data_IF_659499544947
#
_entry.id   IF_659499544947
#
_cell.length_a   1.000
_cell.length_b   1.000
_cell.length_c   1.000
_cell.angle_alpha   90.00
_cell.angle_beta   90.00
_cell.angle_gamma   90.00
#
_symmetry.space_group_name_H-M   'P 1'
#
loop_
_entity.id
_entity.type
_entity.pdbx_description
1 polymer ?
#
# COMPACT_ATOMS: atom_id res chain seq x y z
N UNK A 1 25.67 -15.39 9.99
CA UNK A 1 24.50 -14.07 9.50
C UNK A 1 23.87 -14.02 10.52
N UNK A 2 23.67 -12.62 10.20
CA UNK A 2 22.50 -12.23 11.41
C UNK A 2 21.02 -12.20 10.68
N UNK A 3 20.12 -13.15 10.99
CA UNK A 3 18.65 -13.29 10.36
C UNK A 3 17.96 -12.11 10.54
N UNK A 4 17.36 -11.56 9.19
CA UNK A 4 16.75 -10.62 9.22
C UNK A 4 15.19 -10.04 10.09
N UNK A 5 15.98 -9.49 11.60
CA UNK A 5 15.17 -8.84 12.25
C UNK A 5 13.51 -8.38 12.20
N UNK A 6 13.69 -7.53 10.77
CA UNK A 6 12.81 -7.18 9.85
C UNK A 6 11.47 -7.68 9.42
N UNK A 7 11.98 -8.80 9.19
CA UNK A 7 10.35 -10.15 8.84
C UNK A 7 9.22 -9.92 9.74
N UNK A 8 8.20 -9.67 9.56
CA UNK A 8 6.90 -10.19 10.55
C UNK A 8 6.07 -10.24 10.10
N UNK A 9 5.59 -11.64 10.49
CA UNK A 9 4.17 -12.61 10.07
C UNK A 9 2.89 -11.50 10.91
N UNK A 10 2.26 -11.05 9.59
CA UNK A 10 1.07 -10.16 10.43
C UNK A 10 0.37 -10.86 11.45
N UNK A 11 0.07 -10.01 12.46
CA UNK A 11 -0.41 -10.69 14.14
C UNK A 11 -2.23 -10.95 13.19
N UNK A 12 -2.75 -9.88 12.10
CA UNK A 12 -4.24 -10.07 12.25
C UNK A 12 -4.43 -10.87 10.71
N UNK A 13 -5.71 -11.07 10.80
CA UNK A 13 -6.23 -12.37 9.83
C UNK A 13 -5.89 -11.39 8.93
N UNK A 14 -5.83 -11.98 7.27
CA UNK A 14 -6.10 -11.40 6.26
C UNK A 14 -7.54 -11.14 5.43
N UNK A 15 -7.56 -9.42 5.23
CA UNK A 15 -9.07 -9.43 4.99
C UNK A 15 -8.89 -8.23 4.22
N UNK A 16 -8.11 -8.64 3.01
CA UNK A 16 -8.54 -7.40 1.69
C UNK A 16 -9.32 -6.70 1.86
N UNK A 17 -9.67 -5.80 1.39
CA UNK A 17 -10.81 -4.75 1.25
C UNK A 17 -11.04 -5.09 -0.19
N UNK A 18 -12.36 -4.53 -1.16
CA UNK A 18 -12.30 -4.42 -2.27
C UNK A 18 -12.64 -3.27 -2.61
N UNK A 19 -12.16 -2.22 -3.12
CA UNK A 19 -12.84 -1.36 -3.78
C UNK A 19 -12.80 -1.28 -5.43
N UNK A 20 -14.31 -1.08 -6.13
CA UNK A 20 -14.69 -1.11 -7.69
C UNK A 20 -14.12 0.44 -7.87
N UNK A 21 -13.23 0.04 -8.75
CA UNK A 21 -12.85 1.01 -9.31
C UNK A 21 -13.53 1.20 -10.92
N UNK A 22 -14.48 2.41 -10.84
CA UNK A 22 -15.32 2.78 -11.92
C UNK A 22 -14.68 3.58 -13.03
N UNK A 23 -14.85 3.31 -14.31
CA UNK A 23 -14.51 4.41 -15.33
C UNK A 23 -15.70 5.68 -15.54
N UNK A 24 -14.42 6.22 -15.03
CA UNK A 24 -15.31 8.08 -15.08
C UNK A 24 -15.56 8.06 -16.36
N UNK A 25 -16.88 8.74 -16.37
CA UNK A 25 -17.15 10.18 -17.73
C UNK A 25 -17.32 10.72 -17.58
N UNK A 26 -16.77 11.64 -18.69
CA UNK A 26 -16.12 12.72 -18.80
C UNK A 26 -14.98 13.64 -18.31
N UNK A 27 -14.35 15.08 -18.02
CA UNK A 27 -13.25 15.53 -17.26
C UNK A 27 -13.60 15.83 -16.26
N UNK A 28 -12.51 15.38 -15.51
CA UNK A 28 -12.00 16.43 -13.95
C UNK A 28 -12.15 17.68 -14.01
N UNK A 29 -11.94 18.36 -15.35
CA UNK A 29 -11.52 19.43 -15.11
C UNK A 29 -10.37 20.56 -14.52
N UNK A 30 -10.07 21.09 -14.07
CA UNK A 30 -9.02 21.90 -13.50
C UNK A 30 -8.96 21.01 -11.96
N UNK A 31 -8.16 20.23 -11.36
CA UNK A 31 -7.62 20.19 -10.14
C UNK A 31 -7.67 21.16 -9.62
N UNK A 32 -7.92 21.17 -8.15
CA UNK A 32 -8.07 22.49 -7.33
C UNK A 32 -8.12 21.63 -6.03
N UNK A 33 -8.09 20.50 -5.53
CA UNK A 33 -8.44 19.55 -4.34
C UNK A 33 -10.31 19.71 -4.23
N UNK A 34 -10.66 19.85 -4.82
CA UNK A 34 -12.29 19.89 -3.87
C UNK A 34 -13.00 18.63 -4.72
N UNK A 35 -13.91 17.73 -4.05
CA UNK A 35 -14.21 16.50 -5.00
C UNK A 35 -15.99 16.94 -4.87
N UNK A 36 -16.38 18.39 -5.01
CA UNK A 36 -17.71 18.55 -4.76
C UNK A 36 -18.03 18.36 -6.38
N UNK A 37 -17.23 18.41 -7.62
CA UNK A 37 -17.24 18.07 -8.98
C UNK A 37 -18.36 16.95 -9.30
N UNK A 38 -19.07 17.02 -10.52
CA UNK A 38 -19.67 15.83 -10.59
C UNK A 38 -19.03 14.55 -11.47
N UNK A 39 -17.91 15.04 -11.71
CA UNK A 39 -16.91 13.85 -11.79
C UNK A 39 -16.83 13.09 -10.40
N UNK A 40 -16.59 13.68 -9.40
CA UNK A 40 -16.50 12.40 -8.60
C UNK A 40 -17.72 12.02 -7.73
N UNK A 41 -18.53 12.35 -8.26
CA UNK A 41 -19.91 11.66 -8.01
C UNK A 41 -20.39 10.05 -8.85
N UNK A 42 -19.91 9.84 -9.45
CA UNK A 42 -19.70 8.43 -10.01
C UNK A 42 -18.57 7.64 -9.26
N UNK A 43 -17.95 7.70 -8.55
CA UNK A 43 -17.00 6.84 -7.03
C UNK A 43 -17.55 6.71 -5.73
N UNK A 44 -17.14 5.21 -5.08
CA UNK A 44 -18.00 5.51 -3.86
C UNK A 44 -17.06 5.82 -3.08
N UNK A 45 -17.74 6.57 -1.74
CA UNK A 45 -16.41 6.23 -0.86
C UNK A 45 -15.64 5.46 -0.14
N UNK A 46 -14.34 5.12 0.41
CA UNK A 46 -13.10 4.70 0.97
C UNK A 46 -13.57 5.31 2.23
N UNK A 47 -14.03 4.69 3.16
CA UNK A 47 -14.08 5.33 4.92
C UNK A 47 -13.62 4.67 6.12
N UNK A 48 -13.70 3.21 5.86
CA UNK A 48 -13.12 2.33 7.00
C UNK A 48 -11.80 2.55 7.14
N UNK A 49 -10.92 3.20 7.97
CA UNK A 49 -9.85 3.54 7.98
C UNK A 49 -9.43 2.72 8.94
N UNK A 50 -8.61 2.35 9.80
CA UNK A 50 -7.47 1.11 10.72
C UNK A 50 -6.84 2.14 11.38
N UNK A 51 -6.45 1.67 12.45
CA UNK A 51 -4.43 1.74 12.85
C UNK A 51 -3.91 0.75 11.98
N UNK A 52 -2.76 0.79 11.66
CA UNK A 52 -1.98 0.05 11.05
C UNK A 52 -1.86 -1.45 11.81
N UNK A 53 -1.99 -1.85 12.82
CA UNK A 53 -1.81 -2.49 13.71
C UNK A 53 -3.56 -3.38 13.51
N UNK A 54 -4.30 -2.52 12.80
CA UNK A 54 -5.37 -2.96 12.98
C UNK A 54 -6.62 -2.77 14.51
N UNK A 55 -7.70 -3.49 14.41
CA UNK A 55 -8.65 -3.65 15.86
C UNK A 55 -7.84 -3.84 16.96
N UNK A 56 -6.36 -4.49 16.88
CA UNK A 56 -5.49 -4.22 18.20
C UNK A 56 -5.26 -2.82 18.96
N UNK A 57 -5.48 -1.86 17.87
CA UNK A 57 -5.48 -0.16 18.37
C UNK A 57 -7.21 0.57 18.40
N UNK A 58 -6.86 1.78 19.23
CA UNK A 58 -8.11 2.67 18.77
C UNK A 58 -8.53 2.84 17.80
N UNK A 59 -9.47 3.05 16.87
CA UNK A 59 -9.99 3.69 16.13
C UNK A 59 -9.12 4.94 15.65
N UNK A 60 -9.06 5.46 14.08
CA UNK A 60 -8.96 6.60 13.79
C UNK A 60 -9.90 7.98 14.48
N UNK A 61 -9.04 8.83 15.10
CA UNK A 61 -10.51 9.96 15.90
C UNK A 61 -10.37 10.84 15.20
N UNK A 62 -9.77 11.16 13.57
CA UNK A 62 -10.23 11.64 12.14
C UNK A 62 -10.11 11.05 11.34
N UNK A 63 -11.51 11.74 10.52
CA UNK A 63 -11.82 10.74 9.51
C UNK A 63 -11.36 11.37 8.06
N UNK A 64 -10.94 9.90 7.56
CA UNK A 64 -10.37 9.98 6.39
C UNK A 64 -11.35 9.26 5.01
N UNK A 65 -11.65 10.16 3.95
CA UNK A 65 -12.92 9.29 2.97
C UNK A 65 -11.75 9.48 1.64
N UNK A 66 -11.97 8.47 0.84
CA UNK A 66 -10.85 8.37 -0.42
C UNK A 66 -11.93 7.80 -1.42
N UNK A 67 -11.71 8.35 -2.74
CA UNK A 67 -12.74 8.16 -4.05
C UNK A 67 -11.26 7.78 -4.92
N UNK A 68 -11.45 6.60 -5.98
CA UNK A 68 -10.77 6.36 -6.86
C UNK A 68 -11.50 6.07 -8.06
N UNK A 69 -11.06 6.65 -9.16
CA UNK A 69 -11.85 6.42 -10.60
C UNK A 69 -10.61 6.65 -11.60
N UNK A 70 -11.33 5.91 -12.56
CA UNK A 70 -10.14 5.83 -13.96
C UNK A 70 -10.73 6.10 -15.23
N UNK A 71 -10.23 6.20 -16.49
CA UNK A 71 -10.41 6.61 -17.50
C UNK A 71 -9.16 6.34 -18.33
N UNK A 72 -9.24 5.98 -19.74
CA UNK A 72 -8.66 5.90 -20.86
C UNK A 72 -6.89 6.52 -20.25
N UNK A 73 -7.23 7.58 -19.63
CA UNK A 73 -5.81 8.32 -19.45
C UNK A 73 -5.02 8.50 -18.18
N UNK A 74 -5.88 8.38 -17.06
CA UNK A 74 -4.96 8.26 -16.09
C UNK A 74 -6.15 7.45 -14.93
N UNK A 75 -5.37 7.25 -13.65
CA UNK A 75 -5.86 6.88 -12.47
C UNK A 75 -6.37 8.25 -11.84
N UNK A 76 -7.53 8.48 -11.09
CA UNK A 76 -7.74 9.62 -10.58
C UNK A 76 -8.36 9.32 -8.42
N UNK A 77 -7.49 10.55 -7.76
CA UNK A 77 -7.85 9.80 -6.86
C UNK A 77 -8.08 11.40 -6.17
N UNK A 78 -9.29 10.97 -4.94
CA UNK A 78 -9.15 12.33 -4.56
C UNK A 78 -9.49 11.84 -2.31
N UNK A 79 -9.13 12.82 -2.00
CA UNK A 79 -9.03 12.50 -0.56
C UNK A 79 -9.81 13.45 0.40
N UNK A 80 -10.82 13.39 1.76
CA UNK A 80 -10.91 14.32 2.30
C UNK A 80 -10.76 13.64 3.52
N UNK A 81 -9.85 14.64 3.98
CA UNK A 81 -9.33 14.16 5.83
C UNK A 81 -9.80 15.27 6.71
N UNK A 82 -10.43 15.08 7.43
CA UNK A 82 -10.97 16.01 8.49
C UNK A 82 -9.96 16.45 9.57
N UNK A 83 -9.58 17.09 9.94
CA UNK A 83 -7.86 17.79 10.65
C UNK A 83 -8.45 19.15 11.38
N UNK A 84 -8.23 19.26 12.65
CA UNK A 84 -8.60 20.78 13.71
C UNK A 84 -7.42 21.44 13.58
N UNK A 85 -5.97 20.31 13.18
CA UNK A 85 -4.55 20.61 13.10
C UNK A 85 -3.96 20.82 12.28
N UNK A 86 -4.38 21.35 10.90
CA UNK A 86 -3.84 21.12 9.89
C UNK A 86 -2.52 22.33 9.98
N UNK A 87 -1.38 21.48 9.43
CA UNK A 87 0.44 21.82 9.51
C UNK A 87 0.85 20.94 8.65
N UNK A 88 1.96 21.29 8.39
CA UNK A 88 2.91 20.76 7.35
C UNK A 88 4.25 21.61 7.25
N UNK A 89 5.46 21.11 7.32
CA UNK A 89 6.48 21.79 7.33
C UNK A 89 7.92 21.52 6.35
N UNK A 90 7.28 20.70 5.30
CA UNK A 90 8.32 20.11 4.06
C UNK A 90 7.52 20.91 3.14
N UNK A 91 8.69 21.36 2.10
CA UNK A 91 8.03 22.27 0.98
C UNK A 91 8.66 22.06 -0.50
N UNK A 92 9.92 21.02 -0.22
CA UNK A 92 10.74 20.44 -1.43
C UNK A 92 10.06 19.26 -2.14
N UNK A 93 9.92 19.07 -3.29
CA UNK A 93 9.80 17.55 -3.57
C UNK A 93 10.67 16.91 -3.35
N UNK A 94 10.36 15.57 -3.48
CA UNK A 94 10.84 14.39 -2.86
C UNK A 94 12.44 14.59 -1.63
N UNK A 95 11.72 15.57 -0.94
CA UNK A 95 11.90 15.36 0.96
C UNK A 95 11.39 14.18 1.77
N UNK A 96 11.62 14.01 2.71
CA UNK A 96 10.50 12.99 3.65
C UNK A 96 9.08 13.28 3.80
N UNK A 97 8.65 13.19 3.63
CA UNK A 97 6.61 13.45 3.53
C UNK A 97 6.17 13.30 4.94
N UNK A 98 6.43 11.68 5.08
CA UNK A 98 5.97 11.37 6.25
C UNK A 98 6.29 12.02 8.04
N UNK A 99 7.69 12.74 8.04
CA UNK A 99 7.70 14.05 9.01
C UNK A 99 6.85 14.98 9.02
N UNK A 100 5.22 15.22 8.64
CA UNK A 100 4.55 15.69 8.72
C UNK A 100 3.08 15.09 8.72
N UNK A 101 2.23 15.83 8.96
CA UNK A 101 1.21 15.05 8.86
C UNK A 101 0.52 15.06 7.08
N UNK A 102 0.27 13.39 6.38
CA UNK A 102 0.36 13.19 5.00
C UNK A 102 -0.88 12.64 4.90
N UNK A 103 -1.09 11.99 3.54
CA UNK A 103 -1.60 11.20 2.99
C UNK A 103 -0.64 10.14 1.80
N UNK A 104 -0.63 9.25 2.45
CA UNK A 104 0.05 8.04 0.97
C UNK A 104 -1.06 6.85 0.17
N UNK A 105 -0.31 6.63 -0.48
CA UNK A 105 -1.08 6.02 -2.03
C UNK A 105 0.14 5.10 -1.79
N UNK A 106 0.03 3.74 -1.96
CA UNK A 106 0.71 2.64 -2.09
C UNK A 106 -0.22 1.83 -3.33
N UNK A 107 0.60 1.39 -4.70
CA UNK A 107 0.00 1.01 -5.35
C UNK A 107 0.91 0.02 -6.47
N UNK A 108 0.43 -1.57 -6.22
CA UNK A 108 0.99 -2.67 -7.05
C UNK A 108 0.37 -3.12 -8.21
N UNK A 109 0.34 -2.66 -9.33
CA UNK A 109 0.02 -3.47 -10.66
C UNK A 109 0.18 -4.63 -10.62
N UNK A 110 0.97 -5.39 -10.48
CA UNK A 110 1.39 -6.79 -10.18
C UNK A 110 0.97 -7.28 -9.25
N UNK A 111 0.51 -8.60 -9.49
CA UNK A 111 0.53 -9.71 -8.20
C UNK A 111 1.74 -10.32 -7.51
N UNK A 112 2.83 -9.37 -7.10
CA UNK A 112 4.11 -9.15 -6.66
C UNK A 112 3.85 -8.33 -5.36
N UNK A 113 4.75 -8.61 -4.51
CA UNK A 113 5.42 -7.55 -3.09
C UNK A 113 6.60 -7.11 -3.59
N UNK A 114 7.16 -7.10 -4.72
CA UNK A 114 7.72 -6.60 -5.68
C UNK A 114 7.93 -5.58 -7.02
N UNK A 115 8.05 -4.57 -7.11
CA UNK A 115 8.28 -3.59 -8.25
C UNK A 115 6.73 -2.67 -7.84
N UNK A 116 6.74 -1.82 -6.70
CA UNK A 116 5.46 -1.25 -6.45
C UNK A 116 5.60 0.42 -6.11
N UNK A 117 4.99 1.03 -6.31
CA UNK A 117 4.80 3.03 -6.03
C UNK A 117 4.41 3.00 -4.82
N UNK A 118 4.77 3.85 -4.37
CA UNK A 118 4.17 4.67 -3.21
C UNK A 118 4.23 6.40 -3.68
N UNK A 119 3.49 6.84 -2.80
CA UNK A 119 3.44 8.56 -3.61
C UNK A 119 2.72 8.92 -2.03
N UNK A 120 3.56 10.03 -1.05
CA UNK A 120 3.47 10.83 -0.03
C UNK A 120 3.22 11.95 -0.49
N UNK A 121 1.82 12.92 0.15
CA UNK A 121 1.62 13.80 0.16
C UNK A 121 1.09 14.88 1.55
N UNK A 122 1.85 16.11 1.71
CA UNK A 122 1.09 17.30 2.93
C UNK A 122 0.05 17.95 2.36
N UNK A 123 -0.51 18.89 3.45
CA UNK A 123 -1.46 20.05 3.05
C UNK A 123 -0.60 21.28 2.40
N UNK A 124 0.60 20.97 2.21
CA UNK A 124 0.80 21.98 1.18
C UNK A 124 1.11 21.74 -0.11
N UNK A 125 0.59 20.11 -0.74
CA UNK A 125 0.97 20.37 -1.63
C UNK A 125 2.06 19.64 -2.60
N UNK A 126 3.46 19.09 -1.16
CA UNK A 126 4.23 18.94 -1.38
C UNK A 126 4.03 17.08 -1.25
N UNK A 127 4.95 16.72 -2.71
CA UNK A 127 4.85 15.16 -3.03
C UNK A 127 5.76 14.81 -3.01
N UNK A 128 6.37 13.08 -2.43
CA UNK A 128 7.23 12.65 -2.64
C UNK A 128 6.54 11.18 -3.34
N UNK A 129 7.04 10.88 -3.99
CA UNK A 129 7.20 9.54 -4.99
C UNK A 129 8.22 8.57 -5.50
N UNK A 130 7.73 7.40 -5.12
CA UNK A 130 8.79 6.35 -4.94
C UNK A 130 8.51 5.47 -6.36
N UNK A 131 9.62 4.63 -6.96
CA UNK A 131 9.52 3.27 -7.25
C UNK A 131 10.32 2.31 -6.58
N UNK A 132 9.64 1.41 -5.40
CA UNK A 132 10.29 0.29 -4.73
C UNK A 132 10.56 -0.31 -5.23
N UNK A 133 11.52 -1.33 -5.34
CA UNK A 133 12.13 -3.14 -6.40
C UNK A 133 11.25 -4.39 -5.40
N UNK A 134 11.55 -3.76 -3.75
CA UNK A 134 10.51 -4.96 -2.97
C UNK A 134 10.60 -4.02 -1.68
N UNK A 135 9.87 -4.72 -0.63
CA UNK A 135 9.59 -4.21 0.44
C UNK A 135 11.04 -4.06 1.77
N UNK A 136 10.77 -3.24 2.45
CA UNK A 136 11.96 -2.47 3.34
C UNK A 136 12.33 -3.85 3.87
N UNK A 137 11.53 -4.56 4.16
CA UNK A 137 11.82 -5.81 5.04
C UNK A 137 13.01 -6.79 4.15
N UNK A 138 12.97 -7.00 2.96
CA UNK A 138 13.73 -7.60 2.10
C UNK A 138 14.88 -6.52 1.77
N UNK A 139 15.43 -5.95 2.32
CA UNK A 139 16.42 -5.19 1.90
C UNK A 139 16.05 -4.32 0.51
N UNK A 140 15.03 -3.41 0.44
CA UNK A 140 14.83 -3.14 -0.77
C UNK A 140 15.81 -1.45 -1.43
N UNK A 141 15.52 -1.61 -2.29
CA UNK A 141 16.03 -0.08 -3.19
C UNK A 141 15.00 0.59 -3.52
N UNK A 142 14.82 1.69 -2.92
CA UNK A 142 13.97 2.88 -2.86
C UNK A 142 14.76 3.71 -3.99
N UNK A 143 13.87 3.19 -5.02
CA UNK A 143 14.79 4.77 -6.25
C UNK A 143 14.02 5.10 -6.25
N UNK A 144 14.41 6.76 -5.68
CA UNK A 144 14.19 8.26 -5.53
C UNK A 144 13.99 9.03 -6.62
N UNK A 145 14.61 8.79 -7.01
CA UNK A 145 14.82 9.70 -8.38
C UNK A 145 13.84 9.78 -9.89
N UNK A 146 12.84 8.51 -9.12
CA UNK A 146 11.61 7.96 -9.93
C UNK A 146 10.90 8.95 -9.53
N UNK A 147 10.00 9.61 -10.74
CA UNK A 147 9.04 9.97 -10.69
C UNK A 147 7.87 10.19 -11.15
N UNK A 148 6.35 10.55 -10.89
CA UNK A 148 4.99 9.90 -11.21
C UNK A 148 5.32 11.02 -12.70
N UNK A 149 5.60 10.51 -13.89
CA UNK A 149 5.71 11.33 -15.03
C UNK A 149 4.29 11.93 -15.48
N UNK A 150 4.47 13.57 -15.33
CA UNK A 150 2.56 14.39 -15.61
C UNK A 150 1.57 13.96 -14.65
N UNK A 151 2.35 13.94 -13.40
CA UNK A 151 1.56 13.59 -12.00
C UNK A 151 0.69 15.30 -12.12
N UNK A 152 -0.80 15.22 -11.76
CA UNK A 152 -1.41 16.49 -11.73
C UNK A 152 -1.73 17.06 -10.32
N UNK A 153 -1.90 17.11 -9.44
CA UNK A 153 -2.18 17.79 -8.04
C UNK A 153 -2.52 18.84 -7.53
N UNK A 154 -3.52 18.85 -6.53
CA UNK A 154 -4.05 19.79 -6.00
C UNK A 154 -4.68 19.53 -4.57
N UNK A 155 -4.32 20.61 -3.97
CA UNK A 155 -4.84 20.73 -2.34
C UNK A 155 -6.01 21.76 -1.92
N UNK A 156 -6.89 21.36 -1.71
CA UNK A 156 -7.83 22.71 -0.81
C UNK A 156 -7.67 22.40 0.97
N UNK A 157 -7.47 23.39 1.70
CA UNK A 157 -7.20 23.59 2.99
C UNK A 157 -8.91 24.82 3.26
N UNK A 158 -10.08 23.60 4.16
CA UNK A 158 -11.12 24.20 4.95
C UNK A 158 -10.44 24.70 6.48
N UNK A 159 -9.91 25.63 6.35
CA UNK A 159 -9.32 26.07 7.21
C UNK A 159 -8.07 27.50 7.17
N UNK A 160 -6.72 27.24 8.02
CA UNK A 160 -5.83 28.26 7.42
C UNK A 160 -4.33 27.00 8.00
N UNK A 161 -3.70 27.06 6.90
CA UNK A 161 -2.67 26.40 7.24
C UNK A 161 -1.71 26.66 8.27
N UNK A 162 -1.30 25.58 9.21
CA UNK A 162 -0.30 26.82 10.40
C UNK A 162 -0.46 27.42 11.01
N UNK A 163 -2.37 27.66 11.04
CA UNK A 163 -2.37 28.70 12.14
C UNK A 163 -3.28 27.90 12.98
N UNK A 164 -3.11 27.39 14.38
CA UNK A 164 -3.71 26.83 15.28
C UNK A 164 -4.93 28.45 16.16
N UNK A 165 -5.00 29.22 15.51
CA UNK A 165 -5.59 30.23 16.04
C UNK A 165 -7.18 30.01 15.11
N UNK A 166 -7.27 29.34 13.99
CA UNK A 166 -8.06 29.26 13.19
C UNK A 166 -9.05 28.27 13.16
N UNK A 167 -10.77 28.32 12.44
CA UNK A 167 -11.58 27.23 12.51
C UNK A 167 -11.30 26.44 11.42
N UNK A 168 -10.41 25.47 11.60
CA UNK A 168 -9.59 24.31 10.97
C UNK A 168 -10.62 23.21 10.69
N UNK A 169 -11.26 22.99 9.62
CA UNK A 169 -12.02 21.22 9.53
C UNK A 169 -11.22 20.24 8.69
N UNK A 170 -10.03 20.48 7.89
CA UNK A 170 -9.86 19.76 7.07
C UNK A 170 -8.92 19.51 6.07
N UNK A 171 -8.62 19.10 5.33
CA UNK A 171 -8.00 19.03 3.90
C UNK A 171 -8.66 18.10 3.05
N UNK A 172 -8.39 18.48 1.49
CA UNK A 172 -8.86 17.68 0.77
C UNK A 172 -8.03 17.90 -1.07
N UNK A 173 -7.77 16.56 -1.27
CA UNK A 173 -6.54 16.61 -2.41
C UNK A 173 -7.60 15.96 -3.84
N UNK A 174 -6.88 16.18 -4.89
CA UNK A 174 -7.11 15.80 -5.93
C UNK A 174 -5.97 15.34 -6.32
N UNK A 175 -6.06 13.88 -7.58
CA UNK A 175 -4.32 13.44 -7.89
C UNK A 175 -4.92 13.01 -9.36
N UNK A 176 -4.19 13.23 -10.12
CA UNK A 176 -4.54 12.36 -11.54
C UNK A 176 -2.94 11.73 -12.09
N UNK A 177 -3.37 10.51 -11.88
CA UNK A 177 -1.81 9.84 -12.32
C UNK A 177 -2.01 8.95 -13.68
N UNK A 178 -1.25 9.84 -14.49
CA UNK A 178 -1.29 9.38 -15.97
C UNK A 178 -0.64 7.82 -16.01
N UNK A 179 -1.26 6.91 -17.05
CA UNK A 179 -1.38 5.84 -17.35
C UNK A 179 0.14 5.14 -17.36
N UNK A 180 0.64 6.11 -18.41
CA UNK A 180 2.58 6.23 -18.60
C UNK A 180 3.19 5.87 -17.39
N UNK A 181 2.78 6.76 -16.84
CA UNK A 181 4.27 6.80 -15.62
C UNK A 181 4.12 5.19 -15.03
N UNK A 182 3.50 4.22 -15.18
CA UNK A 182 3.39 2.68 -14.60
C UNK A 182 4.01 1.58 -15.33
N UNK A 183 4.93 2.00 -16.10
CA UNK A 183 5.38 0.92 -16.99
C UNK A 183 6.29 0.11 -16.33
N UNK A 184 7.22 0.35 -15.64
CA UNK A 184 7.91 0.00 -14.99
C UNK A 184 7.42 -1.50 -14.18
N UNK A 185 6.22 -1.22 -13.19
CA UNK A 185 5.57 -2.47 -12.54
C UNK A 185 4.05 -2.85 -13.22
N UNK A 186 3.46 -1.94 -13.77
CA UNK A 186 1.89 -2.56 -14.55
C UNK A 186 1.37 -2.81 -15.70
N UNK A 187 2.19 -3.11 -16.37
CA UNK A 187 2.05 -3.09 -18.01
C UNK A 187 3.15 -4.07 -17.94
N UNK A 188 2.63 -5.37 -18.64
CA UNK A 188 3.20 -6.19 -19.56
C UNK A 188 4.37 -5.70 -20.42
N UNK A 189 5.91 -5.49 -20.03
CA UNK A 189 7.23 -4.94 -20.73
C UNK A 189 6.53 -5.86 -22.58
N UNK A 190 5.72 -7.23 -22.32
CA UNK A 190 5.77 -7.43 -23.59
C UNK A 190 4.76 -7.02 -24.14
N UNK A 191 3.65 -5.88 -23.86
CA UNK A 191 2.76 -5.17 -24.63
C UNK A 191 3.03 -3.48 -24.73
N UNK A 192 3.88 -2.80 -24.69
CA UNK A 192 4.52 -1.38 -24.57
C UNK A 192 2.82 -0.72 -25.32
N UNK A 193 2.12 -1.25 -25.88
CA UNK A 193 1.20 -0.36 -26.48
C UNK A 193 -0.39 -0.18 -25.50
N UNK A 194 -0.30 -1.02 -24.61
CA UNK A 194 -0.87 -0.77 -23.38
C UNK A 194 -1.23 -0.24 -22.57
N UNK A 195 -1.29 0.78 -22.19
CA UNK A 195 -1.06 1.99 -21.33
C UNK A 195 -2.39 1.87 -19.70
N UNK A 196 -3.83 1.97 -20.15
CA UNK A 196 -4.71 1.85 -19.21
C UNK A 196 -5.02 0.38 -19.26
N UNK A 197 -5.87 -0.09 -17.96
CA UNK A 197 -6.15 -1.48 -17.40
C UNK A 197 -6.76 -1.42 -18.32
N UNK A 198 -7.53 -2.76 -17.98
CA UNK A 198 -8.92 -3.15 -18.58
C UNK A 198 -10.05 -3.90 -17.41
N UNK A 199 -11.38 -3.53 -17.59
CA UNK A 199 -11.99 -3.82 -16.55
C UNK A 199 -12.01 -5.33 -16.55
N UNK A 200 -11.96 -5.46 -15.28
CA UNK A 200 -11.76 -6.89 -14.69
C UNK A 200 -10.20 -7.23 -14.38
N UNK A 201 -9.42 -5.88 -14.70
CA UNK A 201 -7.70 -6.05 -14.14
C UNK A 201 -8.17 -5.77 -12.82
N UNK A 202 -7.41 -6.53 -11.97
CA UNK A 202 -6.90 -6.34 -9.83
C UNK A 202 -5.90 -5.93 -9.58
N UNK A 203 -5.37 -4.87 -9.42
CA UNK A 203 -4.04 -4.12 -8.83
C UNK A 203 -4.60 -4.82 -7.39
N UNK A 204 -3.30 -4.23 -6.63
CA UNK A 204 -3.01 -3.96 -4.64
C UNK A 204 -3.26 -2.69 -4.88
N UNK A 205 -3.88 -1.84 -3.62
CA UNK A 205 -3.85 -0.42 -3.36
C UNK A 205 -3.88 -0.53 -1.56
N UNK A 206 -3.18 0.23 -0.88
CA UNK A 206 -3.36 0.82 -0.10
C UNK A 206 -3.30 2.30 0.18
N UNK A 207 -4.14 2.92 1.04
CA UNK A 207 -4.45 3.84 1.36
C UNK A 207 -3.62 4.65 3.06
N UNK A 208 -2.88 4.76 3.36
CA UNK A 208 -2.37 5.63 4.80
C UNK A 208 -2.62 7.10 4.75
N UNK A 209 -2.55 7.84 5.98
CA UNK A 209 -2.43 8.50 6.93
C UNK A 209 -1.89 8.60 7.68
N UNK A 210 -0.46 9.66 7.83
CA UNK A 210 0.35 9.53 8.80
C UNK A 210 -0.09 11.26 9.69
N UNK A 211 -0.41 10.84 11.26
CA UNK A 211 -1.02 11.40 11.73
C UNK A 211 -0.22 11.68 13.31
N UNK A 212 -0.04 13.03 13.61
CA UNK A 212 0.88 13.25 14.55
C UNK A 212 -0.03 13.91 15.63
N UNK A 213 0.18 13.91 16.97
CA UNK A 213 -0.46 14.50 18.35
C UNK A 213 0.65 15.65 17.91
N UNK A 214 -0.27 16.92 17.95
CA UNK A 214 0.06 18.22 18.06
C UNK A 214 0.03 18.66 19.34
N UNK A 215 0.57 20.40 19.78
CA UNK A 215 -0.01 20.95 20.79
C UNK A 215 0.44 22.32 20.54
N UNK A 216 0.48 23.42 20.82
CA UNK A 216 0.33 24.50 20.20
C UNK A 216 1.56 25.14 21.31
N UNK A 217 2.78 25.89 21.00
CA UNK A 217 3.78 26.30 21.64
C UNK A 217 3.89 27.86 21.23
N UNK A 218 4.26 28.81 21.66
CA UNK A 218 4.24 30.02 21.04
C UNK A 218 3.53 30.48 19.86
N UNK A 219 2.01 30.14 19.50
CA UNK A 219 1.59 30.20 18.74
C UNK A 219 1.49 29.08 17.39
N UNK A 220 2.23 28.19 17.79
CA UNK A 220 2.71 27.01 16.50
C UNK A 220 1.93 25.74 17.08
N UNK A 221 1.61 25.19 16.15
CA UNK A 221 1.65 23.66 16.17
C UNK A 221 3.34 23.15 16.17
N UNK A 222 3.37 22.33 17.29
CA UNK A 222 4.60 21.26 17.35
C UNK A 222 4.05 19.97 17.67
N UNK A 223 5.13 19.22 17.44
CA UNK A 223 4.40 17.59 17.81
C UNK A 223 4.72 17.57 19.31
N UNK A 224 3.26 16.45 19.92
CA UNK A 224 3.77 16.41 21.34
C UNK A 224 4.59 15.02 21.55
N UNK A 225 5.42 15.83 22.72
CA UNK A 225 6.46 15.03 23.23
C UNK A 225 6.19 14.18 24.34
N UNK A 226 6.64 12.83 24.77
CA UNK A 226 6.74 12.21 25.96
C UNK A 226 6.83 12.53 26.94
N UNK A 227 6.35 12.86 27.99
CA UNK A 227 6.55 13.57 29.11
C UNK A 227 7.81 12.56 29.96
N UNK A 228 8.19 11.65 29.74
CA UNK A 228 9.26 10.73 30.55
C UNK A 228 10.81 11.00 29.56
N UNK A 229 10.04 11.01 28.44
CA UNK A 229 11.79 10.93 27.41
C UNK A 229 12.15 12.36 26.52
N UNK A 230 11.12 13.22 26.73
CA UNK A 230 11.28 14.34 26.06
C UNK A 230 10.96 13.85 24.54
N UNK A 231 11.38 12.78 24.11
CA UNK A 231 11.27 12.61 22.24
C UNK A 231 9.53 12.90 21.94
N UNK A 232 9.75 13.36 20.57
CA UNK A 232 8.30 13.95 20.03
C UNK A 232 7.63 11.60 20.27
N UNK A 233 6.16 12.24 20.53
CA UNK A 233 5.48 10.89 20.21
C UNK A 233 5.64 10.18 19.01
N UNK A 234 5.12 9.07 18.65
CA UNK A 234 5.21 8.47 17.61
C UNK A 234 3.93 8.87 16.69
N UNK A 235 4.01 8.80 15.25
CA UNK A 235 3.09 8.76 14.15
C UNK A 235 2.25 8.11 14.64
N UNK A 236 1.11 8.44 14.37
CA UNK A 236 -0.18 7.22 13.72
C UNK A 236 -0.38 6.94 12.49
N UNK A 237 -0.48 5.95 11.88
CA UNK A 237 -0.28 5.47 10.59
C UNK A 237 -1.82 4.57 10.52
N UNK A 238 -2.66 5.38 10.29
CA UNK A 238 -4.35 5.06 9.76
C UNK A 238 -4.01 4.13 8.19
N UNK A 239 -4.63 2.96 7.88
CA UNK A 239 -4.57 2.71 6.90
C UNK A 239 -6.28 1.81 6.38
N UNK A 240 -6.73 2.02 5.03
CA UNK A 240 -7.88 1.42 4.92
C UNK A 240 -7.62 -0.21 4.30
N UNK A 241 -6.84 -0.63 4.33
CA UNK A 241 -6.15 -1.96 4.48
C UNK A 241 -4.94 -2.30 5.71
N UNK A 242 -5.49 -2.62 6.88
CA UNK A 242 -4.30 -2.43 8.09
C UNK A 242 -3.40 -3.72 7.56
N UNK A 243 -2.36 -3.71 7.96
CA UNK A 243 -1.01 -5.10 7.85
C UNK A 243 -0.97 -5.60 9.12
N UNK A 244 -1.65 -5.40 10.13
CA UNK A 244 -1.63 -6.14 11.19
C UNK A 244 0.17 -5.79 11.68
N UNK A 245 1.01 -5.07 11.44
CA UNK A 245 2.16 -4.62 12.24
C UNK A 245 2.48 -3.49 11.39
N UNK A 246 3.89 -2.85 12.25
CA UNK A 246 3.86 -1.73 11.98
C UNK A 246 5.03 -1.62 10.81
N UNK A 247 4.38 -1.83 9.26
CA UNK A 247 5.24 -1.87 8.10
C UNK A 247 3.79 -1.79 7.48
N UNK A 248 3.48 -0.15 6.65
CA UNK A 248 3.23 -0.28 5.10
C UNK A 248 3.23 -0.57 4.00
N UNK A 249 4.75 -1.42 3.80
CA UNK A 249 5.17 -2.04 2.71
C UNK A 249 5.22 -3.28 2.66
N UNK A 250 3.56 -3.75 3.13
CA UNK A 250 3.26 -4.85 2.91
C UNK A 250 2.13 -5.63 1.36
N UNK A 251 2.39 -5.22 0.82
CA UNK A 251 1.20 -5.50 -0.79
C UNK A 251 0.29 -7.03 -0.66
N UNK A 252 0.91 -8.12 0.01
CA UNK A 252 0.30 -8.76 -0.14
C UNK A 252 -1.29 -8.70 1.35
N UNK A 253 -0.77 -7.81 2.23
CA UNK A 253 -1.65 -7.13 2.47
C UNK A 253 -2.84 -6.07 2.28
N UNK A 254 -2.40 -5.46 1.28
CA UNK A 254 -3.21 -4.47 0.29
C UNK A 254 -4.59 -5.00 0.19
N UNK A 255 -5.47 -4.45 0.31
CA UNK A 255 -7.02 -4.26 -0.78
C UNK A 255 -7.20 -3.87 -2.00
N UNK A 256 -8.10 -4.39 -2.68
CA UNK A 256 -7.87 -4.93 -4.26
C UNK A 256 -9.03 -3.94 -4.87
N UNK A 257 -7.90 -3.27 -5.55
CA UNK A 257 -8.61 -2.37 -6.44
C UNK A 257 -8.74 -3.04 -8.20
N UNK A 258 -10.02 -3.29 -8.00
CA UNK A 258 -10.85 -4.00 -9.25
C UNK A 258 -11.65 -2.79 -10.24
N UNK A 259 -10.68 -2.91 -11.37
CA UNK A 259 -11.27 -1.74 -12.74
C UNK A 259 -12.60 -2.42 -13.18
N UNK A 260 -13.76 -1.16 -13.29
CA UNK A 260 -15.05 -1.91 -13.70
C UNK A 260 -15.14 -0.72 -14.36
N UNK A 261 -16.35 -0.83 -15.21
CA UNK A 261 -17.10 0.34 -16.33
C UNK A 261 -18.16 0.78 -15.76
N UNK A 262 -18.98 -0.15 -14.88
CA UNK A 262 -20.29 0.06 -14.00
C UNK A 262 -20.47 0.10 -13.00
N UNK A 263 -18.95 -0.57 -12.38
CA UNK A 263 -18.81 -1.12 -10.79
C UNK A 263 -19.58 -2.88 -10.68
N UNK A 264 -19.77 -3.25 -11.69
CA UNK A 264 -20.26 -4.63 -12.11
C UNK A 264 -18.88 -5.74 -11.50
N UNK A 265 -19.27 -7.27 -10.43
CA UNK A 265 -18.26 -7.70 -9.74
C UNK A 265 -17.51 -8.32 -10.99
N UNK A 266 -16.23 -8.62 -10.54
CA UNK A 266 -15.57 -9.37 -10.91
C UNK A 266 -14.69 -10.69 -9.94
N UNK A 267 -14.56 -11.65 -9.91
CA UNK A 267 -14.33 -12.63 -9.63
C UNK A 267 -12.87 -12.38 -8.97
N UNK A 268 -12.90 -12.42 -7.31
CA UNK A 268 -11.33 -11.78 -7.49
C UNK A 268 -10.08 -13.43 -7.83
N UNK A 269 -8.88 -12.92 -7.74
CA UNK A 269 -8.05 -14.26 -8.20
C UNK A 269 -7.88 -15.32 -6.98
N UNK A 270 -7.86 -16.96 -8.03
CA UNK A 270 -8.24 -17.46 -6.75
C UNK A 270 -6.76 -18.43 -6.35
N UNK A 271 -5.65 -18.24 -6.92
CA UNK A 271 -4.69 -18.11 -6.29
C UNK A 271 -4.20 -17.61 -5.11
N UNK A 272 -4.74 -16.33 -4.87
CA UNK A 272 -4.60 -15.84 -3.66
C UNK A 272 -4.28 -16.38 -2.66
N UNK A 273 -5.03 -17.34 -2.28
CA UNK A 273 -5.01 -18.03 -0.90
C UNK A 273 -3.95 -18.55 -0.82
N UNK A 274 -3.24 -19.68 -1.96
CA UNK A 274 -2.01 -20.37 -2.27
C UNK A 274 -1.11 -19.44 -1.71
N UNK A 275 -0.90 -18.06 -2.78
CA UNK A 275 0.16 -17.01 -3.00
C UNK A 275 0.35 -17.27 -1.35
N UNK A 276 -0.96 -16.06 -0.27
CA UNK A 276 -0.73 -16.11 0.73
C UNK A 276 -0.22 -17.20 1.63
N UNK A 277 -0.64 -17.91 1.54
CA UNK A 277 0.21 -19.47 2.19
C UNK A 277 1.32 -19.46 1.97
N UNK A 278 1.90 -19.34 1.43
CA UNK A 278 3.35 -19.53 0.33
C UNK A 278 4.13 -17.92 1.17
N UNK A 279 3.47 -17.09 1.25
CA UNK A 279 3.61 -16.21 2.22
C UNK A 279 4.17 -16.15 3.40
N UNK A 280 2.95 -16.45 4.42
CA UNK A 280 3.04 -17.24 5.37
C UNK A 280 4.40 -18.27 5.77
N UNK A 281 4.66 -19.30 5.09
CA UNK A 281 6.07 -20.10 4.70
C UNK A 281 7.45 -19.03 4.68
N UNK A 282 7.36 -18.25 4.00
CA UNK A 282 8.42 -16.94 4.07
C UNK A 282 8.56 -16.58 5.34
N UNK A 283 6.92 -15.96 5.93
CA UNK A 283 7.58 -15.59 7.44
C UNK A 283 7.94 -16.32 8.37
N UNK A 284 7.59 -17.48 8.47
CA UNK A 284 7.74 -18.73 9.24
C UNK A 284 9.03 -19.54 9.04
N UNK A 285 10.00 -19.18 7.88
CA UNK A 285 11.26 -19.90 7.40
C UNK A 285 12.30 -18.55 7.94
N UNK A 286 11.93 -17.16 8.16
CA UNK A 286 12.44 -15.84 8.65
C UNK A 286 12.76 -16.16 9.74
N UNK A 287 11.29 -16.82 10.77
CA UNK A 287 11.27 -16.94 11.67
C UNK A 287 12.33 -18.09 12.35
N UNK A 288 12.38 -19.03 11.73
CA UNK A 288 13.29 -20.31 12.15
C UNK A 288 14.31 -19.76 11.85
N UNK A 289 14.38 -19.30 11.32
CA UNK A 289 16.12 -19.16 10.92
C UNK A 289 16.86 -18.05 11.73
N UNK A 290 16.15 -17.15 12.36
CA UNK A 290 16.37 -16.26 13.38
C UNK A 290 16.65 -17.03 14.31
N UNK A 291 15.96 -17.89 14.87
CA UNK A 291 15.97 -18.66 16.00
C UNK A 291 16.66 -19.88 16.03
N UNK A 292 17.81 -20.43 15.11
CA UNK A 292 18.11 -21.65 14.61
C UNK A 292 19.38 -21.80 13.71
N UNK A 293 19.20 -20.38 13.39
CA UNK A 293 20.26 -20.13 12.44
C UNK A 293 20.39 -20.66 10.39
N UNK A 294 19.04 -21.21 10.52
CA UNK A 294 19.13 -21.95 9.43
C UNK A 294 17.90 -22.13 8.75
N UNK A 295 17.16 -22.11 7.67
CA UNK A 295 16.00 -22.66 6.71
C UNK A 295 15.61 -24.10 7.52
N UNK A 296 14.15 -24.29 7.36
CA UNK A 296 13.96 -25.65 7.68
C UNK A 296 13.14 -26.24 6.45
N UNK A 297 13.47 -27.86 6.40
CA UNK A 297 12.96 -28.57 5.01
C UNK A 297 11.43 -28.20 5.58
N UNK A 298 10.65 -28.30 6.38
CA UNK A 298 9.40 -29.16 7.28
C UNK A 298 8.34 -27.92 6.85
N UNK A 299 8.18 -27.73 5.27
CA UNK A 299 7.13 -26.87 5.32
C UNK A 299 5.76 -27.13 6.48
N UNK A 300 5.46 -28.42 6.81
CA UNK A 300 4.13 -29.31 7.57
C UNK A 300 4.34 -28.63 9.18
N UNK A 301 5.62 -28.78 9.55
CA UNK A 301 6.25 -28.51 10.71
C UNK A 301 5.62 -27.10 11.55
N UNK A 302 5.99 -25.83 10.15
CA UNK A 302 5.87 -24.83 10.20
C UNK A 302 4.71 -23.80 9.98
N UNK A 303 3.36 -24.66 9.30
CA UNK A 303 2.32 -24.39 8.07
C UNK A 303 1.20 -25.35 9.12
N UNK A 304 1.53 -26.30 9.26
CA UNK A 304 0.40 -27.22 9.54
C UNK A 304 -0.69 -27.63 8.38
N UNK A 305 -1.71 -27.10 8.47
CA UNK A 305 -3.09 -27.45 7.88
C UNK A 305 -3.06 -26.50 6.18
N UNK A 306 -2.87 -25.80 6.27
CA UNK A 306 -1.94 -24.68 5.55
C UNK A 306 -0.92 -25.76 4.28
N UNK A 307 0.08 -26.23 5.00
CA UNK A 307 1.14 -26.87 3.72
C UNK A 307 0.34 -27.80 3.51
N UNK A 308 -0.50 -28.98 4.26
CA UNK A 308 -1.25 -29.93 3.58
C UNK A 308 -2.26 -29.21 3.08
N UNK A 309 -2.84 -28.27 2.86
CA UNK A 309 -4.03 -28.03 2.08
C UNK A 309 -3.42 -27.66 0.66
N UNK A 310 -2.03 -27.36 0.48
CA UNK A 310 -1.87 -26.38 -0.70
C UNK A 310 -0.10 -27.39 -1.07
N UNK A 311 -0.59 -28.62 -0.95
CA UNK A 311 0.67 -29.41 -0.61
C UNK A 311 2.36 -28.34 -1.06
N UNK A 312 2.79 -27.68 0.38
CA UNK A 312 3.60 -27.02 0.34
C UNK A 312 5.17 -28.14 0.83
N UNK A 313 6.23 -27.18 0.10
CA UNK A 313 6.79 -28.04 -0.08
C UNK A 313 8.07 -26.95 0.27
N UNK A 314 8.96 -27.29 0.84
CA UNK A 314 10.54 -26.02 1.47
C UNK A 314 11.71 -26.86 0.69
N UNK A 315 12.70 -26.24 -0.20
CA UNK A 315 13.96 -26.29 -0.60
C UNK A 315 14.89 -25.67 0.21
N UNK A 316 15.98 -25.85 1.32
CA UNK A 316 17.01 -24.94 1.85
C UNK A 316 17.96 -24.92 1.67
N UNK A 317 19.11 -24.72 1.85
CA UNK A 317 20.37 -24.13 1.57
C UNK A 317 20.27 -23.56 3.28
N UNK A 318 22.09 -23.96 3.71
CA UNK A 318 22.17 -22.86 5.06
C UNK A 318 21.45 -21.62 4.60
N UNK A 319 21.80 -20.64 3.62
CA UNK A 319 21.20 -19.36 3.71
C UNK A 319 20.38 -18.78 2.75
N UNK A 320 19.76 -19.77 2.28
CA UNK A 320 18.67 -19.71 1.06
C UNK A 320 17.61 -20.56 0.98
N UNK A 321 15.88 -20.40 0.52
CA UNK A 321 15.50 -21.12 0.63
C UNK A 321 14.33 -20.89 -0.78
N UNK A 322 13.85 -22.11 -1.24
CA UNK A 322 12.33 -22.04 -1.91
C UNK A 322 11.60 -22.77 -1.55
N UNK A 323 10.03 -22.44 -1.71
CA UNK A 323 8.86 -22.63 -1.01
C UNK A 323 8.23 -22.70 -2.55
N UNK A 324 7.52 -24.14 -2.56
CA UNK A 324 6.43 -24.43 -3.40
C UNK A 324 5.16 -24.73 -3.47
N UNK A 325 4.32 -24.47 -3.95
CA UNK A 325 2.81 -24.92 -3.55
C UNK A 325 2.10 -24.98 -4.89
N UNK A 326 0.87 -26.39 -4.90
CA UNK A 326 0.52 -26.45 -6.23
C UNK A 326 -0.94 -26.48 -5.55
N UNK A 327 -1.78 -25.82 -6.07
CA UNK A 327 -3.68 -25.61 -6.02
C UNK A 327 -4.07 -25.36 -7.51
N UNK A 328 -5.43 -26.41 -7.53
CA UNK A 328 -6.11 -26.41 -8.78
C UNK A 328 -5.33 -26.70 -10.05
N UNK A 329 -4.14 -27.26 -10.02
CA UNK A 329 -3.24 -27.69 -11.59
C UNK A 329 -2.25 -26.22 -12.11
N UNK A 330 -2.10 -25.09 -10.67
CA UNK A 330 -0.82 -24.19 -10.92
C UNK A 330 0.15 -24.84 -9.91
N UNK A 331 1.28 -23.97 -9.95
CA UNK A 331 2.43 -24.08 -9.14
C UNK A 331 3.19 -22.34 -9.14
N UNK A 332 3.60 -22.21 -7.60
CA UNK A 332 3.71 -20.74 -7.04
C UNK A 332 5.27 -21.00 -6.39
N UNK A 333 5.94 -20.49 -6.70
CA UNK A 333 7.29 -20.66 -5.97
C UNK A 333 7.26 -19.06 -5.04
N UNK A 334 7.84 -19.65 -3.68
CA UNK A 334 8.40 -18.31 -3.23
C UNK A 334 9.86 -18.21 -2.75
N UNK A 335 10.78 -17.41 -2.66
CA UNK A 335 12.20 -17.34 -2.00
C UNK A 335 12.40 -16.71 -0.73
N UNK A 336 13.46 -16.68 -0.22
CA UNK A 336 13.64 -15.87 0.88
C UNK A 336 13.54 -14.44 0.57
N UNK A 337 14.02 -13.75 -0.18
CA UNK A 337 13.65 -12.67 -0.92
C UNK A 337 12.05 -11.79 -0.61
N UNK A 338 11.10 -13.21 -0.57
CA UNK A 338 9.50 -12.83 -0.70
C UNK A 338 9.26 -12.39 -2.44
N UNK A 339 10.04 -13.09 -3.09
CA UNK A 339 9.60 -13.03 -4.40
C UNK A 339 8.89 -13.91 -4.62
N UNK A 340 7.74 -13.91 -5.29
CA UNK A 340 6.88 -14.85 -5.65
C UNK A 340 6.66 -14.74 -7.54
N UNK A 341 6.85 -16.47 -7.84
CA UNK A 341 6.32 -16.50 -9.41
C UNK A 341 5.66 -17.73 -9.42
N UNK A 342 5.21 -17.79 -10.62
CA UNK A 342 4.57 -18.99 -11.66
C UNK A 342 5.62 -19.92 -11.63
N UNK A 343 5.42 -21.19 -11.29
CA UNK A 343 6.26 -22.16 -12.32
C UNK A 343 5.70 -22.49 -13.45
N UNK A 344 6.50 -23.07 -14.50
CA UNK A 344 6.32 -22.96 -16.02
C UNK A 344 6.00 -24.25 -16.21
N UNK A 345 4.89 -24.72 -16.49
CA UNK A 345 4.25 -26.11 -17.20
C UNK A 345 5.04 -26.49 -17.95
N UNK A 346 6.00 -26.45 -18.21
CA UNK A 346 7.25 -27.16 -19.49
C UNK A 346 7.71 -28.46 -19.05
N UNK A 347 7.90 -28.66 -17.85
CA UNK A 347 8.68 -30.13 -16.95
C UNK A 347 7.62 -31.12 -16.43
N UNK A 348 6.59 -31.22 -16.78
CA UNK A 348 5.35 -32.37 -16.41
C UNK A 348 5.33 -32.85 -17.89
N UNK A 349 6.08 -34.17 -18.48
CA UNK A 349 5.76 -34.30 -19.50
C UNK A 349 6.51 -35.74 -20.34
N UNK A 350 6.80 -36.36 -19.48
CA UNK A 350 7.67 -37.67 -20.55
C UNK A 350 6.98 -38.78 -19.74
#
# INVERSE_FOLDING_TARGET
MKGNHRVKEPIIARKPPVYRCVRAKGDPGRLDGRLDKPFWRQGEWITDFHDIEGDTRPRPWKATRVKVLWNDEALYIGAVLTDDTIWATVKNRDEIIYVDNDFEVFLAPQDSSHRYYELEMNAMNTVWDLLMDRPQRDCCHRIIGWDIRGLESAVHIDGVLNDPSADNRGWSLELKLPWFSFRECGVDACCPERLAPEPGEIWRMDFSRVEYEVEVEEGRYVKRRDPATGLPLPEHNWLWAPTGVIDAHMPEMWGYLVFTNDGEAYPLPEMDDLKFALRRLYYREHAHCVAHGVYSADANGLLGDDARRFGLEAFVTPSLFEGVGRWKGEEWHIDQDGYLWRGDRSNGGE
#
